data_IF_572309959551
#
_entry.id   IF_572309959551
#
_cell.length_a   1.000
_cell.length_b   1.000
_cell.length_c   1.000
_cell.angle_alpha   90.00
_cell.angle_beta   90.00
_cell.angle_gamma   90.00
#
_symmetry.space_group_name_H-M   'P 1'
#
loop_
_entity.id
_entity.type
_entity.pdbx_description
1 polymer ?
#
# COMPACT_ATOMS: atom_id res chain seq x y z
N UNK A 1 -12.94 19.88 -39.81
CA UNK A 1 -12.62 18.73 -39.02
C UNK A 1 -11.94 18.89 -38.02
N UNK A 2 -12.52 18.83 -36.61
CA UNK A 2 -11.87 18.66 -35.50
C UNK A 2 -11.52 17.72 -35.24
N UNK A 3 -9.62 17.73 -34.55
CA UNK A 3 -9.23 16.51 -34.32
C UNK A 3 -8.43 17.22 -32.84
N UNK A 4 -9.75 17.23 -31.41
CA UNK A 4 -9.51 17.69 -30.61
C UNK A 4 -9.72 16.28 -29.59
N UNK A 5 -9.19 15.51 -29.11
CA UNK A 5 -8.73 13.91 -28.71
C UNK A 5 -7.88 13.74 -28.22
N UNK A 6 -6.91 14.23 -27.46
CA UNK A 6 -5.46 13.73 -26.76
C UNK A 6 -5.46 14.49 -25.24
N UNK A 7 -6.70 14.57 -24.54
CA UNK A 7 -6.75 15.22 -23.66
C UNK A 7 -7.83 13.73 -23.04
N UNK A 8 -6.89 12.36 -22.90
CA UNK A 8 -7.74 11.38 -22.03
C UNK A 8 -7.31 10.77 -20.98
N UNK A 9 -7.76 11.03 -19.99
CA UNK A 9 -7.51 10.21 -18.86
C UNK A 9 -6.37 10.54 -17.88
N UNK A 10 -6.43 11.74 -17.43
CA UNK A 10 -5.22 12.04 -16.23
C UNK A 10 -5.16 10.83 -14.96
N UNK A 11 -5.61 9.96 -14.99
CA UNK A 11 -5.48 8.97 -13.52
C UNK A 11 -4.31 7.90 -14.26
N UNK A 12 -3.54 7.80 -13.35
CA UNK A 12 -2.49 6.83 -13.12
C UNK A 12 -2.81 5.54 -12.67
N UNK A 13 -3.43 4.51 -14.01
CA UNK A 13 -3.35 3.32 -13.65
C UNK A 13 -1.87 2.92 -14.60
N UNK A 14 -1.23 2.22 -14.02
CA UNK A 14 -0.09 1.11 -14.92
C UNK A 14 -0.84 0.10 -15.47
N UNK A 15 -1.33 0.61 -16.37
CA UNK A 15 -1.89 -0.40 -17.21
C UNK A 15 -0.81 -1.87 -17.19
N UNK A 16 -0.27 -1.64 -17.26
CA UNK A 16 1.12 -2.66 -17.44
C UNK A 16 0.80 -3.96 -16.13
N UNK A 17 0.60 -3.60 -15.51
CA UNK A 17 0.72 -4.42 -14.04
C UNK A 17 -0.63 -4.31 -13.87
N UNK A 18 -2.11 -4.17 -14.09
CA UNK A 18 -3.46 -3.93 -13.85
C UNK A 18 -4.01 -5.82 -13.84
N UNK A 19 -3.04 -6.28 -15.23
CA UNK A 19 -3.45 -7.77 -14.84
C UNK A 19 -2.86 -8.58 -13.98
N UNK A 20 -1.82 -8.43 -13.34
CA UNK A 20 -0.71 -9.54 -12.08
C UNK A 20 -1.86 -8.91 -11.14
N UNK A 21 -2.32 -7.37 -10.37
CA UNK A 21 -2.91 -7.16 -9.29
C UNK A 21 -4.03 -7.05 -8.89
N UNK A 22 -4.70 -7.42 -10.57
CA UNK A 22 -5.90 -7.63 -10.61
C UNK A 22 -6.90 -9.09 -10.29
N UNK A 23 -5.69 -9.59 -9.65
CA UNK A 23 -5.93 -10.77 -9.08
C UNK A 23 -6.35 -10.55 -7.24
N UNK A 24 -5.86 -9.63 -6.97
CA UNK A 24 -5.93 -8.75 -5.47
C UNK A 24 -6.50 -7.83 -5.86
N UNK A 25 -6.91 -7.02 -6.76
CA UNK A 25 -7.95 -5.69 -6.91
C UNK A 25 -9.16 -5.81 -6.66
N UNK A 26 -9.58 -6.83 -6.91
CA UNK A 26 -11.06 -6.85 -6.64
C UNK A 26 -11.39 -7.04 -5.17
N UNK A 27 -10.24 -6.75 -4.23
CA UNK A 27 -10.15 -6.81 -3.14
C UNK A 27 -10.61 -4.75 -2.67
N UNK A 28 -9.49 -4.46 -3.62
CA UNK A 28 -9.84 -2.97 -3.59
C UNK A 28 -10.84 -2.09 -4.92
N UNK A 29 -11.52 -1.54 -4.74
CA UNK A 29 -12.78 -0.92 -5.35
C UNK A 29 -13.17 0.38 -5.03
N UNK A 30 -12.22 1.42 -5.50
CA UNK A 30 -12.48 2.54 -5.06
C UNK A 30 -13.83 3.76 -4.84
N UNK A 31 -14.95 3.02 -5.42
CA UNK A 31 -15.44 4.01 -6.04
C UNK A 31 -17.28 3.94 -5.39
N UNK A 32 -17.42 2.69 -5.12
CA UNK A 32 -18.52 2.17 -4.19
C UNK A 32 -19.07 2.89 -3.21
N UNK A 33 -19.85 3.06 -2.34
CA UNK A 33 -20.52 3.73 -0.88
C UNK A 33 -19.30 3.06 0.11
N UNK A 34 -20.08 1.61 0.02
CA UNK A 34 -19.17 0.82 0.97
C UNK A 34 -18.46 0.55 1.07
N UNK A 35 -17.41 0.86 -0.32
CA UNK A 35 -15.94 0.08 -0.62
C UNK A 35 -15.16 1.31 -0.91
N UNK A 36 -15.34 2.88 0.02
CA UNK A 36 -14.68 4.00 0.67
C UNK A 36 -13.74 3.51 1.45
N UNK A 37 -12.78 5.00 1.83
CA UNK A 37 -11.59 4.70 2.72
C UNK A 37 -12.48 4.39 3.66
N UNK A 38 -12.34 3.33 4.85
CA UNK A 38 -12.94 3.98 6.34
C UNK A 38 -12.29 4.45 7.45
N UNK A 39 -10.95 4.56 6.68
CA UNK A 39 -9.56 5.29 7.87
C UNK A 39 -10.52 6.29 8.24
N UNK A 40 -11.34 7.20 7.20
CA UNK A 40 -11.37 8.77 7.14
C UNK A 40 -12.94 9.20 8.29
N UNK A 41 -13.02 7.43 9.17
CA UNK A 41 -14.27 7.26 10.50
C UNK A 41 -13.25 7.04 11.47
N UNK A 42 -11.68 6.72 11.38
CA UNK A 42 -11.29 6.56 13.15
C UNK A 42 -10.98 7.56 13.85
N UNK A 43 -10.73 7.67 15.09
CA UNK A 43 -10.01 8.83 15.90
C UNK A 43 -8.70 9.38 14.76
N UNK A 44 -8.79 10.68 15.36
CA UNK A 44 -8.22 11.39 15.10
C UNK A 44 -6.34 11.48 15.13
N UNK A 45 -6.56 10.18 16.37
CA UNK A 45 -5.03 9.56 16.80
C UNK A 45 -4.37 8.67 15.36
N UNK A 46 -5.68 7.96 15.07
CA UNK A 46 -4.99 7.15 13.91
C UNK A 46 -5.63 7.45 12.71
N UNK A 47 -5.84 8.34 11.95
CA UNK A 47 -6.23 9.04 11.17
C UNK A 47 -4.76 9.80 10.85
N UNK A 48 -3.99 10.54 11.86
CA UNK A 48 -2.62 11.21 11.68
C UNK A 48 -1.83 10.05 11.15
N UNK A 49 -1.60 9.02 11.61
CA UNK A 49 -0.79 8.08 10.93
C UNK A 49 -1.10 7.30 9.76
N UNK A 50 -1.61 8.11 9.10
CA UNK A 50 -2.15 7.06 7.53
C UNK A 50 -2.18 7.67 6.60
N UNK A 51 -1.37 9.58 6.38
CA UNK A 51 -1.28 10.22 5.16
C UNK A 51 0.64 10.48 5.76
N UNK A 52 0.76 10.18 4.79
CA UNK A 52 2.53 10.26 4.60
C UNK A 52 3.00 11.19 3.31
N UNK A 53 3.89 12.47 3.34
CA UNK A 53 4.81 13.11 2.80
C UNK A 53 6.13 12.69 2.70
N UNK A 54 6.63 11.54 1.73
CA UNK A 54 8.23 11.31 1.84
C UNK A 54 8.78 12.26 0.84
N UNK A 55 9.97 12.79 1.49
CA UNK A 55 10.37 13.61 0.99
C UNK A 55 11.91 13.47 0.55
N UNK A 56 12.69 12.96 -0.30
CA UNK A 56 13.88 11.97 -0.41
C UNK A 56 14.46 12.62 -1.58
N UNK A 57 16.23 12.59 -1.17
CA UNK A 57 17.43 12.97 -1.71
C UNK A 57 17.61 11.68 -2.96
N UNK A 58 17.89 11.64 -4.18
CA UNK A 58 18.81 10.49 -4.85
C UNK A 58 19.12 9.85 -3.80
N UNK A 59 18.58 8.40 -3.98
CA UNK A 59 19.86 6.97 -3.58
C UNK A 59 19.32 6.81 -2.01
N UNK A 60 18.24 7.33 -1.34
CA UNK A 60 17.66 7.29 -0.11
C UNK A 60 16.19 6.35 -0.69
N UNK A 61 15.75 5.81 0.48
CA UNK A 61 14.87 4.70 0.02
C UNK A 61 14.11 3.87 1.64
N UNK A 62 13.40 3.11 1.03
CA UNK A 62 12.73 2.17 2.48
C UNK A 62 13.60 1.06 1.81
N UNK A 63 14.06 0.45 2.95
CA UNK A 63 13.80 -1.46 2.53
C UNK A 63 12.95 -2.11 2.72
N UNK A 64 12.90 -3.32 2.12
CA UNK A 64 12.00 -4.06 1.85
C UNK A 64 11.44 -4.26 3.14
N UNK A 65 9.80 -3.78 3.65
CA UNK A 65 8.94 -4.45 4.32
C UNK A 65 7.27 -4.50 3.72
N UNK A 66 6.56 -4.88 4.80
CA UNK A 66 4.74 -5.17 4.69
C UNK A 66 4.65 -4.33 5.34
N UNK A 67 3.56 -3.75 5.52
CA UNK A 67 3.10 -2.47 6.29
C UNK A 67 2.38 -3.20 7.55
N UNK A 68 2.54 -2.37 8.83
CA UNK A 68 2.28 -3.22 9.81
C UNK A 68 0.76 -3.40 10.23
N UNK A 69 -0.05 -2.69 10.05
CA UNK A 69 -1.63 -2.73 10.44
C UNK A 69 -2.36 -3.41 9.02
N UNK A 70 -1.87 -4.00 8.21
CA UNK A 70 -2.42 -4.72 6.49
C UNK A 70 -3.14 -3.78 6.18
N UNK A 71 -3.04 -2.16 5.68
CA UNK A 71 -3.90 -1.24 5.06
C UNK A 71 -3.44 -1.86 3.89
N UNK A 72 -4.31 -0.80 2.81
CA UNK A 72 -3.65 -0.71 1.26
C UNK A 72 -3.13 0.75 0.96
N UNK A 73 -2.61 0.59 0.04
CA UNK A 73 -1.68 1.80 0.48
C UNK A 73 -2.04 2.25 -1.42
N UNK A 74 -2.02 3.78 -1.04
CA UNK A 74 -2.36 4.56 -2.18
C UNK A 74 -0.69 5.53 -2.16
N UNK A 75 -0.10 5.80 -3.70
CA UNK A 75 1.47 6.23 -3.46
C UNK A 75 1.14 6.73 -4.91
N UNK A 76 1.13 8.23 -4.89
CA UNK A 76 1.63 9.35 -5.43
C UNK A 76 2.72 10.29 -5.70
N UNK A 77 3.69 9.63 -6.91
CA UNK A 77 4.68 10.63 -7.15
C UNK A 77 4.24 12.05 -7.79
N UNK A 78 4.88 12.60 -6.94
CA UNK A 78 4.33 14.24 -6.95
C UNK A 78 5.12 14.92 -7.77
N UNK A 79 6.87 14.31 -7.49
CA UNK A 79 8.02 14.74 -8.17
C UNK A 79 9.25 13.85 -8.14
N UNK A 80 9.97 14.03 -9.41
CA UNK A 80 10.91 13.07 -9.21
C UNK A 80 10.59 11.78 -9.73
N UNK A 81 11.55 10.78 -9.50
CA UNK A 81 11.03 9.36 -9.95
C UNK A 81 11.34 8.62 -8.87
N UNK A 82 10.66 7.29 -7.84
CA UNK A 82 10.99 6.45 -7.41
C UNK A 82 10.85 4.80 -8.22
N UNK A 83 11.91 3.99 -7.60
CA UNK A 83 12.22 2.50 -7.88
C UNK A 83 11.05 1.68 -7.01
N UNK A 84 10.27 0.86 -7.37
CA UNK A 84 9.78 0.10 -6.60
C UNK A 84 9.97 -1.33 -6.89
N UNK A 85 10.38 -2.19 -6.33
CA UNK A 85 10.27 -3.61 -6.30
C UNK A 85 9.38 -4.49 -5.37
N UNK A 86 8.45 -4.64 -5.89
CA UNK A 86 7.32 -5.99 -5.14
C UNK A 86 7.57 -6.66 -5.09
N UNK A 87 7.14 -8.11 -4.32
CA UNK A 87 6.83 -9.35 -4.35
C UNK A 87 5.72 -9.14 -3.48
N UNK A 88 4.75 -10.54 -3.88
CA UNK A 88 3.20 -10.36 -4.03
C UNK A 88 3.48 -11.76 -2.13
N UNK A 89 2.27 -11.65 -1.39
CA UNK A 89 2.24 -12.20 0.25
C UNK A 89 2.86 -13.13 0.34
N UNK A 90 2.73 -14.29 -0.69
CA UNK A 90 3.26 -15.59 -0.70
C UNK A 90 4.12 -15.89 -1.30
N UNK A 91 5.22 -14.73 -1.39
CA UNK A 91 6.65 -14.79 -1.04
C UNK A 91 7.50 -15.27 0.62
N UNK A 92 6.31 -14.43 1.19
CA UNK A 92 6.86 -14.29 2.02
C UNK A 92 7.78 -15.34 2.93
N UNK A 93 8.29 -16.31 2.61
CA UNK A 93 8.57 -17.27 3.51
C UNK A 93 10.48 -17.61 2.78
N UNK A 94 10.41 -16.87 1.25
CA UNK A 94 11.35 -16.84 1.12
C UNK A 94 12.62 -15.47 1.17
N UNK A 95 11.60 -14.71 1.89
CA UNK A 95 12.28 -12.99 1.76
C UNK A 95 12.59 -12.57 3.44
N UNK A 96 12.43 -13.75 4.03
CA UNK A 96 13.61 -13.36 5.48
C UNK A 96 13.15 -12.73 5.89
N UNK A 97 11.72 -12.52 6.28
CA UNK A 97 11.10 -11.02 7.43
C UNK A 97 11.48 -10.00 6.74
N UNK A 98 11.94 -9.63 5.67
CA UNK A 98 12.26 -8.46 5.26
C UNK A 98 13.75 -8.01 4.88
N UNK A 99 14.44 -8.94 5.69
CA UNK A 99 15.83 -8.96 5.02
C UNK A 99 16.45 -8.92 4.27
N UNK A 100 15.87 -9.46 3.30
CA UNK A 100 16.43 -9.60 2.09
C UNK A 100 16.30 -7.77 1.28
N UNK A 101 17.34 -7.53 1.26
CA UNK A 101 17.93 -6.07 0.22
C UNK A 101 17.02 -5.91 -1.20
N UNK A 102 16.01 -5.93 -1.73
CA UNK A 102 15.34 -5.85 -3.00
C UNK A 102 16.17 -5.99 -4.07
N UNK A 103 16.85 -4.20 -3.44
CA UNK A 103 17.32 -3.36 -4.80
C UNK A 103 19.07 -4.07 -5.11
N UNK A 104 19.29 -4.54 -4.10
CA UNK A 104 20.92 -5.25 -4.32
C UNK A 104 20.71 -6.67 -3.76
N UNK A 105 20.35 -7.88 -3.91
CA UNK A 105 19.91 -9.14 -3.30
C UNK A 105 21.50 -10.27 -2.46
N UNK A 106 21.51 -10.05 -1.62
CA UNK A 106 22.59 -11.12 -1.42
C UNK A 106 22.40 -12.57 -1.12
N UNK A 107 22.34 -13.35 -2.18
CA UNK A 107 22.34 -14.70 -2.13
C UNK A 107 23.13 -15.63 -1.32
N UNK A 108 24.05 -15.37 -0.78
CA UNK A 108 24.65 -15.88 0.31
C UNK A 108 24.60 -15.86 1.35
N UNK A 109 23.48 -14.88 1.95
CA UNK A 109 23.21 -14.76 3.08
C UNK A 109 21.29 -15.27 2.81
N UNK A 110 21.08 -15.12 1.99
CA UNK A 110 19.57 -15.06 1.48
C UNK A 110 19.39 -16.44 0.73
N UNK A 111 20.25 -17.19 0.56
CA UNK A 111 20.04 -18.34 -0.63
C UNK A 111 18.65 -18.74 -1.04
N UNK A 112 17.61 -18.68 0.13
CA UNK A 112 16.34 -19.30 -0.09
C UNK A 112 15.80 -18.20 -1.20
N UNK A 113 15.54 -16.95 -1.25
CA UNK A 113 15.33 -15.85 -1.94
C UNK A 113 15.03 -16.60 -3.55
N UNK A 114 16.09 -16.98 -4.12
CA UNK A 114 16.34 -17.63 -5.55
C UNK A 114 14.66 -18.25 -5.98
N UNK A 115 13.86 -18.95 -4.81
CA UNK A 115 12.69 -19.40 -5.06
C UNK A 115 11.27 -18.74 -4.72
N UNK A 116 12.07 -16.96 -4.36
CA UNK A 116 10.90 -16.24 -5.09
C UNK A 116 10.34 -16.18 -5.96
N UNK A 117 8.70 -15.83 -6.32
CA UNK A 117 8.37 -15.51 -7.43
C UNK A 117 9.28 -14.33 -8.45
N UNK A 118 9.43 -14.22 -9.61
CA UNK A 118 9.67 -12.84 -10.25
C UNK A 118 9.77 -11.72 -9.53
N UNK A 119 10.38 -10.75 -9.37
CA UNK A 119 9.89 -9.24 -8.75
C UNK A 119 9.39 -8.57 -9.83
N UNK A 120 8.20 -7.42 -9.28
CA UNK A 120 7.64 -6.96 -10.26
C UNK A 120 8.59 -5.40 -9.79
N UNK A 121 9.41 -5.09 -10.85
CA UNK A 121 10.05 -3.91 -11.04
C UNK A 121 9.78 -3.15 -11.69
N UNK A 122 10.03 -1.76 -11.31
CA UNK A 122 9.55 -0.50 -12.16
C UNK A 122 9.92 0.51 -11.26
N UNK A 123 10.17 1.80 -12.27
CA UNK A 123 9.77 3.00 -11.67
C UNK A 123 8.17 3.48 -12.00
N UNK A 124 8.05 4.01 -10.88
CA UNK A 124 7.17 5.22 -10.48
C UNK A 124 7.38 6.38 -10.96
N UNK A 125 7.17 7.14 -12.29
CA UNK A 125 7.47 8.72 -13.19
C UNK A 125 6.41 9.65 -12.07
N UNK A 126 6.60 10.28 -12.45
CA UNK A 126 6.16 12.02 -11.61
C UNK A 126 4.50 12.02 -12.42
N UNK A 127 3.61 12.28 -11.99
CA UNK A 127 2.44 12.55 -11.84
C UNK A 127 1.68 10.81 -11.58
N UNK A 128 3.03 9.45 -11.74
CA UNK A 128 1.77 8.58 -11.31
C UNK A 128 2.03 8.00 -10.41
N UNK A 129 0.76 7.42 -9.80
CA UNK A 129 -0.11 6.20 -8.18
C UNK A 129 -0.26 5.12 -8.84
N UNK A 130 0.69 4.41 -7.80
CA UNK A 130 0.58 3.57 -7.05
C UNK A 130 -0.27 2.85 -6.36
N UNK A 131 -1.52 1.80 -6.77
CA UNK A 131 -1.97 1.07 -5.73
C UNK A 131 -1.48 -0.19 -5.15
N UNK A 132 -1.61 -0.09 -3.94
CA UNK A 132 -0.78 -1.45 -3.83
C UNK A 132 -2.11 -2.15 -2.94
N UNK A 133 -2.22 -3.77 -3.25
CA UNK A 133 -2.77 -4.37 -1.64
C UNK A 133 -2.27 -4.52 -0.49
N UNK A 134 -3.17 -5.25 0.24
CA UNK A 134 -2.32 -5.01 1.44
C UNK A 134 -1.24 -6.48 1.48
N UNK A 135 -0.39 -6.79 2.38
CA UNK A 135 1.16 -7.39 3.07
C UNK A 135 1.56 -7.79 1.45
N UNK A 136 1.59 -6.97 0.73
CA UNK A 136 2.91 -6.83 -0.78
C UNK A 136 3.83 -6.52 0.13
N UNK A 137 5.28 -7.27 -0.37
CA UNK A 137 6.55 -6.88 0.14
C UNK A 137 6.71 -5.69 -0.70
N UNK A 138 7.88 -4.79 -0.39
CA UNK A 138 8.16 -3.71 -1.11
C UNK A 138 9.30 -3.13 -0.41
N UNK A 139 10.08 -2.85 -1.48
CA UNK A 139 11.43 -1.93 -1.52
C UNK A 139 11.38 -0.97 -2.10
N UNK A 140 11.65 0.55 -1.91
CA UNK A 140 12.01 1.81 -2.58
C UNK A 140 13.17 2.01 -2.30
N UNK A 141 13.31 2.89 -3.46
CA UNK A 141 14.34 3.87 -3.60
C UNK A 141 14.58 4.75 -4.73
N UNK A 142 14.67 6.52 -4.32
CA UNK A 142 14.69 7.46 -4.48
C UNK A 142 15.80 7.42 -5.70
N UNK A 143 14.88 7.59 -6.99
CA UNK A 143 16.45 8.03 -8.63
C UNK A 143 16.43 9.10 -8.50
N UNK A 144 15.79 10.27 -8.30
CA UNK A 144 15.90 11.86 -7.91
C UNK A 144 15.68 12.14 -6.89
N UNK A 145 15.90 13.55 -6.31
CA UNK A 145 15.30 14.46 -6.02
C UNK A 145 13.91 13.98 -5.46
N UNK A 146 13.06 13.44 -4.61
CA UNK A 146 11.73 13.24 -4.85
C UNK A 146 10.80 13.78 -3.27
N UNK A 147 9.39 13.94 -4.17
CA UNK A 147 8.45 13.88 -3.42
C UNK A 147 7.32 13.00 -3.52
N UNK A 148 7.12 12.35 -2.72
CA UNK A 148 6.13 11.68 -2.99
C UNK A 148 4.43 11.38 -1.80
N UNK A 149 3.36 11.96 -1.94
CA UNK A 149 2.18 11.62 -1.24
C UNK A 149 1.71 9.88 -1.08
N UNK A 150 1.82 9.99 -0.06
CA UNK A 150 1.41 8.01 0.18
C UNK A 150 -0.13 8.22 1.11
N UNK A 151 -0.81 7.52 1.23
CA UNK A 151 -1.81 7.60 1.94
C UNK A 151 -2.84 5.82 2.14
N UNK A 152 -2.59 5.24 3.43
CA UNK A 152 -2.87 4.31 3.70
C UNK A 152 -4.78 3.43 4.33
N UNK A 153 -4.83 3.21 3.85
CA UNK A 153 -6.31 2.81 3.48
C UNK A 153 -7.10 1.10 4.01
N UNK A 154 -8.20 1.83 4.44
CA UNK A 154 -9.11 0.29 5.03
C UNK A 154 -10.40 0.57 4.11
N UNK A 155 -10.66 -0.88 3.78
CA UNK A 155 -12.24 -1.15 3.03
C UNK A 155 -12.64 -2.48 3.86
N UNK A 156 -13.73 -2.65 3.02
CA UNK A 156 -14.42 -3.61 3.48
C UNK A 156 -13.59 -5.41 3.06
N UNK A 157 -12.39 -5.01 2.33
CA UNK A 157 -11.76 -6.48 2.03
C UNK A 157 -10.42 -6.64 2.84
N UNK A 158 -10.16 -5.78 3.56
CA UNK A 158 -9.02 -5.97 4.49
C UNK A 158 -9.67 -5.52 5.99
N UNK A 159 -10.50 -5.34 6.50
CA UNK A 159 -10.99 -4.28 7.46
C UNK A 159 -10.74 -5.36 8.82
N UNK A 160 -10.89 -6.79 8.40
CA UNK A 160 -10.63 -7.93 9.51
C UNK A 160 -9.54 -7.87 9.75
N UNK A 161 -8.86 -7.46 8.85
CA UNK A 161 -6.93 -8.10 9.43
C UNK A 161 -6.36 -6.96 9.44
N UNK A 162 -7.12 -5.76 9.57
CA UNK A 162 -6.71 -4.67 10.14
C UNK A 162 -6.84 -4.32 10.88
N UNK A 163 -8.35 -4.46 11.84
CA UNK A 163 -8.65 -4.30 13.34
C UNK A 163 -8.29 -5.50 14.32
N UNK A 164 -7.72 -6.88 13.70
CA UNK A 164 -6.58 -7.78 14.18
C UNK A 164 -5.88 -7.11 14.87
N UNK A 165 -4.80 -6.80 13.61
CA UNK A 165 -3.24 -5.57 13.92
C UNK A 165 -3.41 -5.18 14.87
N UNK A 166 -4.52 -3.69 14.77
CA UNK A 166 -4.80 -2.85 15.62
C UNK A 166 -5.36 -3.00 16.78
N UNK A 167 -5.95 -3.89 17.26
CA UNK A 167 -6.01 -4.46 18.76
C UNK A 167 -4.70 -4.62 19.13
N UNK A 168 -4.07 -6.12 18.49
CA UNK A 168 -3.00 -6.61 18.93
C UNK A 168 -1.72 -5.11 19.03
N UNK A 169 -1.51 -3.79 18.27
CA UNK A 169 -0.88 -2.88 18.87
C UNK A 169 -1.14 -1.76 20.27
N UNK A 170 -2.74 -1.57 20.13
CA UNK A 170 -3.38 -0.92 20.87
C UNK A 170 -3.95 -1.44 22.39
N UNK A 171 -3.93 -2.80 22.18
CA UNK A 171 -4.88 -3.62 23.34
C UNK A 171 -6.74 -3.31 23.16
N UNK A 172 -6.89 -4.37 23.60
CA UNK A 172 -8.37 -4.58 24.06
C UNK A 172 -9.10 -3.68 24.24
N UNK A 173 -8.52 -2.87 25.65
CA UNK A 173 -8.87 -1.55 26.35
C UNK A 173 -9.51 -0.68 25.38
N UNK A 174 -8.49 -0.61 24.21
CA UNK A 174 -8.07 0.38 23.05
C UNK A 174 -9.68 0.30 22.32
N UNK A 175 -9.66 -0.60 22.43
CA UNK A 175 -10.70 -1.40 20.98
C UNK A 175 -12.56 -0.83 21.56
N UNK A 176 -12.28 -1.27 22.83
CA UNK A 176 -13.76 -0.87 23.76
C UNK A 176 -13.70 0.23 24.04
N UNK A 177 -12.60 1.48 24.27
CA UNK A 177 -12.65 2.63 24.13
C UNK A 177 -14.06 3.67 23.78
N UNK A 178 -14.43 4.91 24.30
CA UNK A 178 -15.25 5.38 23.66
C UNK A 178 -15.28 6.21 22.82
N UNK A 179 -13.97 6.35 22.11
CA UNK A 179 -13.66 6.98 20.71
C UNK A 179 -13.80 6.13 19.32
N UNK A 180 -13.38 4.45 19.97
CA UNK A 180 -12.86 3.08 18.95
C UNK A 180 -14.30 2.51 18.86
N UNK A 181 -15.07 2.36 20.01
CA UNK A 181 -16.40 1.82 20.14
C UNK A 181 -17.34 2.11 18.54
N UNK A 182 -18.11 3.25 18.82
CA UNK A 182 -18.64 3.98 18.21
C UNK A 182 -18.31 3.28 16.44
N UNK A 183 -17.11 3.64 16.35
CA UNK A 183 -16.46 3.44 15.00
C UNK A 183 -16.61 1.85 14.54
N UNK A 184 -16.35 1.06 15.30
CA UNK A 184 -15.95 -0.41 15.09
C UNK A 184 -17.55 -0.67 15.17
N UNK A 185 -19.17 -0.42 15.68
CA UNK A 185 -20.00 -0.74 15.49
C UNK A 185 -20.87 -0.28 14.30
N UNK A 186 -20.04 0.94 13.78
CA UNK A 186 -20.38 1.71 12.10
C UNK A 186 -19.72 0.38 11.12
N UNK A 187 -18.84 -0.05 11.28
CA UNK A 187 -17.58 -0.69 10.34
C UNK A 187 -18.49 -1.87 10.28
N UNK A 188 -18.60 -2.93 11.83
CA UNK A 188 -19.44 -3.96 11.22
C UNK A 188 -20.87 -3.77 10.81
N UNK A 189 -21.73 -2.96 11.22
CA UNK A 189 -22.95 -2.61 10.71
C UNK A 189 -22.83 -2.57 9.06
N UNK A 190 -21.74 -1.70 8.65
CA UNK A 190 -21.39 -1.68 7.16
C UNK A 190 -21.00 -3.04 6.45
N UNK A 191 -19.97 -3.93 6.94
CA UNK A 191 -19.92 -4.89 6.50
C UNK A 191 -21.13 -5.82 6.62
N UNK A 192 -22.31 -6.07 6.91
CA UNK A 192 -22.99 -6.63 7.17
C UNK A 192 -24.28 -6.37 6.14
N UNK A 193 -23.90 -5.25 5.55
CA UNK A 193 -25.18 -4.84 4.22
C UNK A 193 -24.88 -5.18 3.26
#
# INVERSE_FOLDING_TARGET
MSVLLAALASYVYSSHFYHVLSKDFHKIHLLDNNQKDWTLDLPPKEQSELTWIFMGLKGFGIGTHMDRLGQHVCSAQIFGRKHWILHPPEDTKWLYHGDVNLMEPDYLTHPRYINASPAYDFVLERGEVLILPDQWWHNTLALDDSISLTHDFVNISNVDAYLKRLEARRGKEYMESEEMKPVMEMWMARKNK
#
